data_IF_335280719790
#
_entry.id   IF_335280719790
#
_cell.length_a   1.000
_cell.length_b   1.000
_cell.length_c   1.000
_cell.angle_alpha   90.00
_cell.angle_beta   90.00
_cell.angle_gamma   90.00
#
_symmetry.space_group_name_H-M   'P 1'
#
loop_
_entity.id
_entity.type
_entity.pdbx_description
1 polymer ?
#
# COMPACT_ATOMS: atom_id res chain seq x y z
N UNK A 1 -17.68 11.85 -11.11
CA UNK A 1 -16.96 10.38 -11.02
C UNK A 1 -18.45 9.35 -10.48
N UNK A 2 -18.32 8.85 -11.89
CA UNK A 2 -18.58 7.22 -12.27
C UNK A 2 -17.63 6.22 -11.38
N UNK A 3 -18.33 5.54 -10.42
CA UNK A 3 -17.99 4.37 -9.86
C UNK A 3 -16.66 3.75 -10.53
N UNK A 4 -17.05 3.37 -11.96
CA UNK A 4 -16.00 3.02 -12.86
C UNK A 4 -15.02 3.63 -12.94
N UNK A 5 -14.97 4.20 -13.57
CA UNK A 5 -13.98 5.84 -13.17
C UNK A 5 -12.86 5.68 -12.28
N UNK A 6 -13.54 5.78 -10.65
CA UNK A 6 -12.84 5.82 -9.26
C UNK A 6 -12.10 4.65 -9.13
N UNK A 7 -12.68 3.52 -9.55
CA UNK A 7 -12.15 1.96 -9.44
C UNK A 7 -10.84 2.20 -10.31
N UNK A 8 -11.03 2.52 -11.59
CA UNK A 8 -9.88 2.74 -12.70
C UNK A 8 -8.56 3.76 -12.23
N UNK A 9 -9.12 4.47 -11.38
CA UNK A 9 -8.05 5.90 -10.75
C UNK A 9 -7.24 4.81 -9.85
N UNK A 10 -7.90 4.22 -9.30
CA UNK A 10 -6.93 3.26 -7.82
C UNK A 10 -6.39 2.18 -8.28
N UNK A 11 -6.53 1.57 -9.41
CA UNK A 11 -6.06 0.20 -9.95
C UNK A 11 -4.45 1.28 -10.61
N UNK A 12 -4.48 2.32 -11.62
CA UNK A 12 -3.80 2.65 -12.33
C UNK A 12 -2.60 3.45 -11.35
N UNK A 13 -3.36 3.95 -9.93
CA UNK A 13 -2.49 4.54 -8.79
C UNK A 13 -1.54 3.54 -8.48
N UNK A 14 -2.13 2.01 -8.20
CA UNK A 14 -1.33 0.95 -7.52
C UNK A 14 0.11 0.60 -8.33
N UNK A 15 -0.65 0.63 -9.25
CA UNK A 15 0.26 -0.08 -10.97
C UNK A 15 1.43 0.79 -10.88
N UNK A 16 1.43 2.78 -10.65
CA UNK A 16 2.34 3.30 -10.58
C UNK A 16 2.70 3.70 -9.59
N UNK A 17 2.54 3.58 -8.27
CA UNK A 17 3.28 3.05 -7.51
C UNK A 17 4.32 2.22 -6.99
N UNK A 18 3.84 1.31 -7.21
CA UNK A 18 4.14 -0.51 -7.31
C UNK A 18 5.04 -0.52 -8.52
N UNK A 19 5.27 -0.10 -9.80
CA UNK A 19 5.99 0.39 -10.45
C UNK A 19 7.34 1.28 -10.21
N UNK A 20 7.15 2.58 -9.89
CA UNK A 20 8.03 3.29 -8.95
C UNK A 20 8.84 2.49 -8.32
N UNK A 21 8.24 1.65 -7.48
CA UNK A 21 8.69 0.93 -6.00
C UNK A 21 9.68 0.38 -6.80
N UNK A 22 9.43 -1.13 -7.78
CA UNK A 22 10.10 -1.76 -8.41
C UNK A 22 10.96 -1.42 -9.04
N UNK A 23 11.15 -0.29 -9.84
CA UNK A 23 11.92 0.21 -10.73
C UNK A 23 13.08 0.90 -10.42
N UNK A 24 12.71 1.77 -9.62
CA UNK A 24 13.19 3.32 -8.95
C UNK A 24 13.59 3.05 -7.40
N UNK A 25 12.87 2.59 -6.55
CA UNK A 25 12.91 2.51 -4.84
C UNK A 25 13.88 1.78 -5.18
N UNK A 26 13.57 0.22 -5.42
CA UNK A 26 14.37 -0.78 -5.33
C UNK A 26 15.57 -1.13 -5.16
N UNK A 27 15.55 -0.39 -6.73
CA UNK A 27 17.08 -0.78 -7.33
C UNK A 27 18.22 0.10 -6.73
N UNK A 28 17.42 1.29 -6.57
CA UNK A 28 18.63 2.40 -5.67
C UNK A 28 18.40 1.74 -4.08
N UNK A 29 17.82 1.79 -3.56
CA UNK A 29 17.75 0.86 -2.14
C UNK A 29 18.96 0.21 -2.24
N UNK A 30 18.69 -1.25 -3.23
CA UNK A 30 20.16 -2.20 -3.52
C UNK A 30 20.89 -1.52 -3.22
N UNK A 31 21.38 -0.58 -4.10
CA UNK A 31 22.73 0.18 -4.28
C UNK A 31 23.43 0.39 -3.09
N UNK A 32 22.44 0.82 -1.84
CA UNK A 32 23.11 1.55 -0.79
C UNK A 32 22.62 0.52 0.24
N UNK A 33 21.99 -0.12 0.81
CA UNK A 33 21.30 -1.12 1.68
C UNK A 33 21.15 -2.02 1.06
N UNK A 34 21.96 -3.18 0.73
CA UNK A 34 21.52 -4.17 0.27
C UNK A 34 20.86 -5.09 1.22
N UNK A 35 21.68 -5.57 2.34
CA UNK A 35 21.35 -6.18 3.46
C UNK A 35 19.68 -6.16 4.02
N UNK A 36 19.04 -5.26 3.67
CA UNK A 36 17.94 -4.39 4.21
C UNK A 36 16.75 -4.68 3.16
N UNK A 37 17.47 -4.13 2.05
CA UNK A 37 16.39 -4.73 0.62
C UNK A 37 16.18 -6.05 0.33
N UNK A 38 17.29 -6.59 0.84
CA UNK A 38 16.14 -8.22 0.58
C UNK A 38 15.39 -8.86 1.51
N UNK A 39 14.82 -7.99 2.79
CA UNK A 39 13.68 -7.81 3.25
C UNK A 39 12.34 -7.19 2.86
N UNK A 40 12.59 -6.35 2.55
CA UNK A 40 11.57 -5.36 1.64
C UNK A 40 11.98 -3.76 1.47
N UNK A 41 11.49 -2.85 0.77
CA UNK A 41 11.92 -1.33 0.28
C UNK A 41 11.26 -0.90 1.43
N UNK A 42 12.38 -0.11 1.64
CA UNK A 42 11.82 1.32 2.89
C UNK A 42 10.69 2.06 2.44
N UNK A 43 10.54 2.24 1.27
CA UNK A 43 9.64 3.40 0.70
C UNK A 43 9.02 2.73 -0.20
N UNK A 44 7.94 2.13 0.82
CA UNK A 44 6.92 1.15 0.12
C UNK A 44 5.74 1.72 -0.44
N UNK A 45 5.57 2.67 -1.43
CA UNK A 45 4.51 3.78 -2.26
C UNK A 45 2.66 3.21 -2.21
N UNK A 46 3.20 1.58 -2.45
CA UNK A 46 1.79 0.88 -2.38
C UNK A 46 0.71 0.97 -1.71
N UNK A 47 1.91 1.08 -0.12
CA UNK A 47 0.92 1.32 1.33
C UNK A 47 -0.04 2.52 1.13
N UNK A 48 0.47 3.70 0.73
CA UNK A 48 -0.05 4.91 0.80
C UNK A 48 -1.53 4.69 0.17
N UNK A 49 -1.18 3.76 -1.31
CA UNK A 49 -2.60 3.72 -2.04
C UNK A 49 -3.65 3.09 -1.57
N UNK A 50 -3.24 2.50 -0.92
CA UNK A 50 -4.35 1.23 -0.21
C UNK A 50 -4.76 1.92 1.29
N UNK A 51 -4.18 2.53 1.93
CA UNK A 51 -4.94 3.44 3.11
C UNK A 51 -5.88 4.22 2.49
N UNK A 52 -5.18 5.86 1.56
CA UNK A 52 -5.74 6.45 0.92
C UNK A 52 -7.50 6.02 0.24
N UNK A 53 -7.63 4.37 -0.85
CA UNK A 53 -8.13 4.42 -1.36
C UNK A 53 -9.54 3.77 -0.52
N UNK A 54 -9.13 2.74 0.54
CA UNK A 54 -9.67 2.75 2.10
C UNK A 54 -10.68 3.56 2.63
N UNK A 55 -9.64 4.47 2.27
CA UNK A 55 -10.35 6.10 3.63
C UNK A 55 -11.65 6.43 2.26
N UNK A 56 -11.18 6.79 1.10
CA UNK A 56 -12.14 7.61 0.31
C UNK A 56 -13.20 6.10 -0.39
N UNK A 57 -13.06 4.91 -0.53
CA UNK A 57 -14.21 4.33 -1.03
C UNK A 57 -14.70 2.76 0.10
N UNK A 58 -13.83 2.77 0.99
CA UNK A 58 -14.14 2.00 1.96
C UNK A 58 -13.75 0.70 1.22
N UNK A 59 -14.66 -0.40 1.82
CA UNK A 59 -14.60 -1.91 1.15
C UNK A 59 -14.99 -1.81 -0.24
N UNK A 60 -15.29 -1.02 -0.66
CA UNK A 60 -14.98 -1.01 -2.43
C UNK A 60 -13.71 -1.02 -2.44
N UNK A 61 -13.19 -0.44 -2.22
CA UNK A 61 -11.49 -0.32 -2.73
C UNK A 61 -10.86 -1.66 -2.74
N UNK A 62 -11.47 -2.87 -1.88
CA UNK A 62 -10.91 -3.90 -2.08
C UNK A 62 -10.74 -4.88 -3.03
N UNK A 63 -11.63 -4.65 -4.28
CA UNK A 63 -11.34 -5.20 -5.56
C UNK A 63 -10.57 -4.49 -6.53
N UNK A 64 -10.78 -3.13 -6.53
CA UNK A 64 -9.56 -2.88 -7.18
C UNK A 64 -8.13 -2.42 -7.12
N UNK A 65 -8.00 -2.70 -5.67
CA UNK A 65 -6.55 -2.56 -5.20
C UNK A 65 -6.08 -3.89 -5.22
N UNK A 66 -6.33 -5.34 -5.01
CA UNK A 66 -6.42 -6.60 -5.77
C UNK A 66 -5.98 -6.65 -6.63
N UNK A 67 -6.71 -6.15 -8.18
CA UNK A 67 -6.60 -6.10 -9.70
C UNK A 67 -5.39 -5.32 -9.36
N UNK A 68 -5.20 -3.84 -9.08
CA UNK A 68 -4.26 -3.00 -9.56
C UNK A 68 -2.31 -3.96 -8.64
N UNK A 69 -3.02 -4.34 -7.81
CA UNK A 69 -1.41 -5.23 -7.27
C UNK A 69 -1.42 -6.65 -7.89
N UNK A 70 -2.35 -7.20 -8.56
CA UNK A 70 -2.43 -8.00 -9.57
C UNK A 70 -1.88 -7.91 -10.71
N UNK A 71 -2.45 -6.51 -11.80
CA UNK A 71 -1.54 -6.11 -12.55
C UNK A 71 0.07 -6.16 -12.15
N UNK A 72 0.27 -5.66 -11.35
CA UNK A 72 1.62 -5.03 -10.59
C UNK A 72 2.83 -6.39 -11.00
N UNK A 73 2.46 -7.07 -10.05
CA UNK A 73 2.55 -8.23 -9.88
C UNK A 73 2.93 -8.87 -11.25
N UNK A 74 2.11 -8.98 -12.56
CA UNK A 74 2.60 -9.02 -14.33
C UNK A 74 3.15 -8.46 -14.68
N UNK A 75 3.63 -7.20 -14.18
CA UNK A 75 3.67 -6.00 -15.29
C UNK A 75 5.81 -5.77 -14.55
N UNK A 76 5.99 -6.06 -13.28
CA UNK A 76 6.95 -5.98 -12.50
C UNK A 76 8.10 -7.14 -11.98
N UNK A 77 7.04 -8.27 -11.64
CA UNK A 77 7.86 -9.49 -11.01
C UNK A 77 8.06 -9.97 -12.17
N UNK A 78 9.32 -10.82 -12.41
CA UNK A 78 10.03 -11.94 -13.38
C UNK A 78 8.60 -12.66 -13.61
N UNK A 79 8.20 -13.66 -14.61
CA UNK A 79 7.38 -14.71 -14.92
C UNK A 79 7.79 -16.09 -14.01
N UNK A 80 8.82 -16.20 -14.32
CA UNK A 80 9.49 -17.28 -13.62
C UNK A 80 9.45 -17.40 -12.09
N UNK A 81 10.09 -16.22 -11.06
CA UNK A 81 9.58 -16.15 -10.33
C UNK A 81 7.88 -16.11 -9.54
N UNK A 82 7.23 -15.49 -10.88
CA UNK A 82 5.76 -15.62 -10.31
C UNK A 82 5.33 -16.74 -9.99
N UNK A 83 5.58 -17.74 -11.47
CA UNK A 83 5.21 -19.03 -10.96
C UNK A 83 5.69 -19.89 -10.31
N UNK A 84 6.87 -19.57 -9.59
CA UNK A 84 7.45 -20.24 -8.93
C UNK A 84 6.83 -19.81 -7.77
N UNK A 85 6.23 -18.75 -7.18
CA UNK A 85 5.49 -18.12 -5.66
C UNK A 85 3.98 -18.45 -5.69
N UNK A 86 3.10 -18.87 -7.12
CA UNK A 86 1.83 -19.09 -7.20
C UNK A 86 1.47 -20.84 -6.44
N UNK A 87 0.60 -20.82 -5.59
CA UNK A 87 -0.66 -18.95 -4.91
C UNK A 87 -0.01 -18.39 -4.02
N UNK A 88 1.17 -18.66 -3.30
CA UNK A 88 1.73 -17.15 -2.29
C UNK A 88 1.11 -16.08 -2.59
N UNK A 89 1.45 -15.62 -3.83
CA UNK A 89 1.33 -14.32 -4.63
C UNK A 89 0.14 -13.82 -4.57
N UNK A 90 -0.98 -14.59 -4.69
CA UNK A 90 -2.21 -14.09 -4.63
C UNK A 90 -3.07 -14.34 -3.41
N UNK A 91 -2.58 -14.98 -2.16
CA UNK A 91 -3.05 -14.61 -0.75
C UNK A 91 -2.16 -13.26 -0.46
N UNK A 92 -0.86 -13.00 -0.78
CA UNK A 92 -0.61 -11.67 -0.25
C UNK A 92 -0.68 -10.26 -0.72
N UNK A 93 -1.20 -10.98 -2.31
CA UNK A 93 -2.50 -9.30 -2.66
C UNK A 93 -3.59 -9.07 -1.94
N UNK A 94 -4.26 -10.69 -1.70
CA UNK A 94 -5.60 -10.00 -0.63
C UNK A 94 -5.81 -9.97 0.58
N UNK A 95 -4.48 -10.39 0.89
CA UNK A 95 -3.76 -9.65 2.48
C UNK A 95 -3.27 -8.13 2.58
N UNK A 96 -2.83 -7.45 1.36
CA UNK A 96 -2.60 -6.74 1.58
C UNK A 96 -3.05 -5.57 1.15
N UNK A 97 -3.96 -5.94 0.55
CA UNK A 97 -5.97 -4.91 0.08
C UNK A 97 -6.70 -5.44 1.36
N UNK A 98 -6.20 -6.96 1.79
CA UNK A 98 -7.80 -6.50 3.18
C UNK A 98 -6.70 -5.78 4.26
N UNK A 99 -5.52 -5.46 4.37
CA UNK A 99 -5.02 -4.93 5.19
C UNK A 99 -5.69 -3.55 6.21
N UNK A 100 -5.57 -2.64 4.69
CA UNK A 100 -6.11 -1.14 5.41
C UNK A 100 -7.40 -1.34 5.71
N UNK A 101 -8.20 -2.10 5.14
CA UNK A 101 -10.05 -2.15 5.50
C UNK A 101 -9.96 -2.28 6.38
N UNK A 102 -9.13 -3.30 7.39
CA UNK A 102 -9.37 -4.75 8.48
C UNK A 102 -8.33 -3.24 9.65
N UNK A 103 -7.98 -2.63 9.24
CA UNK A 103 -7.23 -1.14 9.95
C UNK A 103 -8.48 -0.12 10.38
N UNK A 104 -9.16 0.23 9.15
CA UNK A 104 -10.27 1.26 9.55
C UNK A 104 -11.66 0.45 9.99
N UNK A 105 -11.73 -0.75 9.88
CA UNK A 105 -12.49 -1.56 10.64
C UNK A 105 -12.30 -1.11 11.84
N UNK A 106 -11.12 -1.65 12.44
CA UNK A 106 -10.42 -1.64 14.00
C UNK A 106 -10.64 -0.52 14.41
N UNK A 107 -10.32 0.63 13.83
CA UNK A 107 -10.36 2.04 14.21
C UNK A 107 -11.63 2.37 14.54
N UNK A 108 -12.80 1.63 13.67
CA UNK A 108 -14.22 1.85 14.02
C UNK A 108 -14.68 1.22 14.88
N UNK A 109 -14.08 0.08 15.60
CA UNK A 109 -14.68 -0.54 16.58
C UNK A 109 -14.03 0.33 17.36
N UNK A 110 -13.23 0.74 17.59
CA UNK A 110 -12.50 1.51 18.77
C UNK A 110 -13.12 2.97 19.07
N UNK A 111 -14.91 3.00 17.93
CA UNK A 111 -15.48 4.02 18.55
C UNK A 111 -15.21 5.29 17.12
N UNK A 112 -14.31 5.10 16.56
CA UNK A 112 -14.04 6.29 15.46
C UNK A 112 -13.98 6.19 14.20
N UNK A 113 -14.97 6.07 13.58
CA UNK A 113 -15.39 6.11 12.15
C UNK A 113 -14.46 7.02 11.52
N UNK A 114 -13.59 7.02 10.33
CA UNK A 114 -12.58 7.59 9.63
C UNK A 114 -13.12 8.06 8.22
N UNK A 115 -14.09 7.15 7.44
CA UNK A 115 -14.04 7.53 6.77
C UNK A 115 -14.13 8.23 5.85
N UNK A 116 -13.77 8.99 4.47
CA UNK A 116 -14.01 10.41 3.69
C UNK A 116 -15.58 10.76 3.77
N UNK A 117 -16.40 9.65 3.26
CA UNK A 117 -18.14 10.14 3.10
C UNK A 117 -18.61 10.22 4.42
N UNK A 118 -18.30 9.97 5.51
CA UNK A 118 -18.57 10.27 7.11
C UNK A 118 -18.17 11.28 8.03
N UNK A 119 -17.20 12.26 7.19
CA UNK A 119 -16.35 13.36 8.35
C UNK A 119 -16.50 14.33 6.83
N UNK A 120 -16.83 15.64 7.28
CA UNK A 120 -16.53 16.70 6.38
C UNK A 120 -15.42 17.65 6.50
N UNK A 121 -14.21 17.05 7.40
CA UNK A 121 -12.83 16.99 7.38
C UNK A 121 -12.05 16.13 7.58
N UNK A 122 -10.77 16.07 6.96
CA UNK A 122 -10.00 15.04 6.78
C UNK A 122 -9.22 15.38 8.50
N UNK A 123 -9.30 14.38 9.11
CA UNK A 123 -8.47 14.56 10.41
C UNK A 123 -6.99 13.94 9.83
N UNK A 124 -6.08 13.79 9.76
CA UNK A 124 -4.75 13.45 9.02
C UNK A 124 -4.17 12.53 10.15
N UNK A 125 -4.43 12.63 11.29
CA UNK A 125 -3.83 12.26 12.31
C UNK A 125 -4.59 10.74 12.70
N UNK A 126 -5.83 10.61 12.24
CA UNK A 126 -6.58 9.36 12.32
C UNK A 126 -6.48 8.51 11.44
N UNK A 127 -6.12 9.51 10.01
CA UNK A 127 -5.49 8.65 8.95
C UNK A 127 -4.41 7.67 9.07
N UNK A 128 -2.84 8.93 9.80
CA UNK A 128 -1.93 7.94 10.10
C UNK A 128 -2.07 7.11 10.87
N UNK A 129 -2.82 7.31 12.11
CA UNK A 129 -2.95 5.88 13.17
C UNK A 129 -3.58 4.83 12.04
N UNK A 130 -5.00 4.99 11.60
CA UNK A 130 -5.50 3.45 10.93
C UNK A 130 -3.88 3.11 9.86
N UNK A 131 -3.64 4.25 9.00
CA UNK A 131 -2.00 3.49 7.82
C UNK A 131 -1.04 3.11 8.82
N UNK A 132 -0.67 2.93 10.44
CA UNK A 132 0.37 1.98 11.19
C UNK A 132 -0.60 1.09 11.55
N UNK A 133 -1.58 1.07 11.72
CA UNK A 133 -1.95 -0.15 12.29
C UNK A 133 -2.60 -1.28 10.95
N UNK A 134 -2.94 -0.67 9.23
CA UNK A 134 -2.64 -1.66 8.29
C UNK A 134 -1.38 -1.69 8.44
N UNK A 135 -0.51 -1.00 8.38
CA UNK A 135 1.49 -1.35 8.50
C UNK A 135 1.14 -2.56 9.29
N UNK A 136 1.13 -2.77 10.74
CA UNK A 136 1.50 -3.98 11.27
C UNK A 136 -0.09 -5.01 11.13
N UNK A 137 -0.73 -4.92 10.33
CA UNK A 137 -1.59 -6.27 10.39
C UNK A 137 -1.13 -6.41 8.73
N UNK A 138 -0.31 -5.80 7.93
CA UNK A 138 -0.24 -6.20 6.57
C UNK A 138 1.57 -7.10 7.22
N UNK A 139 2.30 -6.76 7.94
CA UNK A 139 3.51 -7.18 8.12
C UNK A 139 3.73 -8.55 8.49
N UNK A 140 2.84 -8.46 9.51
CA UNK A 140 2.37 -9.91 10.64
C UNK A 140 1.44 -10.63 9.06
N UNK A 141 0.74 -10.24 8.30
CA UNK A 141 -0.03 -11.31 7.34
C UNK A 141 0.42 -11.45 6.26
N UNK A 142 1.45 -10.69 5.81
CA UNK A 142 2.92 -10.83 4.53
C UNK A 142 3.88 -12.20 5.44
N UNK A 143 4.28 -11.63 6.63
CA UNK A 143 5.32 -12.91 7.61
C UNK A 143 4.28 -14.26 7.86
N UNK A 144 3.21 -14.37 7.51
CA UNK A 144 2.43 -15.40 7.73
C UNK A 144 2.33 -16.40 6.68
N UNK A 145 2.20 -15.14 5.30
CA UNK A 145 2.02 -15.45 3.91
C UNK A 145 3.25 -16.62 3.28
N UNK A 146 4.63 -16.19 3.95
CA UNK A 146 5.49 -16.01 3.47
C UNK A 146 6.47 -17.53 4.18
N UNK A 147 6.01 -17.63 5.58
CA UNK A 147 6.35 -18.32 6.71
C UNK A 147 6.99 -19.69 6.21
N UNK A 148 6.89 -20.23 4.99
CA UNK A 148 7.35 -21.70 4.42
C UNK A 148 8.43 -21.13 3.44
N UNK A 149 8.69 -19.78 3.02
CA UNK A 149 9.45 -19.56 2.23
C UNK A 149 10.85 -18.79 2.43
N UNK A 150 10.68 -18.17 4.16
CA UNK A 150 11.60 -17.16 5.09
C UNK A 150 11.82 -17.85 6.12
N UNK A 151 13.07 -18.47 6.07
CA UNK A 151 13.87 -18.71 7.17
C UNK A 151 13.74 -18.30 9.43
N UNK A 152 13.29 -19.30 10.35
CA UNK A 152 12.65 -19.13 11.33
C UNK A 152 13.62 -17.67 11.53
N UNK A 153 14.94 -17.20 11.48
CA UNK A 153 15.63 -16.57 12.07
C UNK A 153 15.74 -15.17 11.78
N UNK A 154 14.84 -14.92 10.51
CA UNK A 154 14.75 -13.29 10.10
C UNK A 154 13.60 -13.29 10.33
N UNK A 155 12.66 -13.85 10.86
CA UNK A 155 11.34 -13.29 10.95
C UNK A 155 11.13 -11.66 11.55
N UNK A 156 11.60 -11.44 12.67
CA UNK A 156 11.28 -10.21 13.14
C UNK A 156 12.43 -8.50 12.46
N UNK A 157 13.16 -9.36 11.77
CA UNK A 157 13.83 -7.83 10.78
C UNK A 157 12.45 -8.03 9.87
N UNK A 158 12.46 -9.11 8.87
CA UNK A 158 11.58 -8.76 7.83
C UNK A 158 10.05 -8.14 8.76
N UNK A 159 9.40 -8.45 9.81
CA UNK A 159 8.57 -7.76 9.93
C UNK A 159 8.63 -6.14 10.53
N UNK A 160 9.94 -5.64 10.85
CA UNK A 160 10.55 -4.35 11.14
C UNK A 160 10.39 -3.32 9.89
N UNK A 161 10.97 -4.12 8.81
CA UNK A 161 11.20 -3.77 7.39
C UNK A 161 10.34 -3.45 6.96
N UNK A 162 9.09 -4.53 6.89
CA UNK A 162 8.02 -3.91 6.36
C UNK A 162 7.18 -2.92 6.95
N UNK A 163 6.74 -2.96 8.15
CA UNK A 163 6.47 -2.15 9.35
C UNK A 163 6.96 -0.50 8.97
N UNK A 164 7.95 -0.23 9.26
CA UNK A 164 8.82 0.81 8.48
C UNK A 164 8.48 1.72 7.26
N UNK A 165 8.82 0.24 6.67
CA UNK A 165 8.57 0.91 4.73
C UNK A 165 7.13 1.28 4.33
N UNK A 166 6.34 0.36 4.85
CA UNK A 166 5.01 0.90 4.85
C UNK A 166 4.50 2.08 5.49
N UNK A 167 4.90 2.79 6.63
CA UNK A 167 4.80 4.00 7.34
C UNK A 167 5.69 5.33 6.58
N UNK A 168 6.88 4.45 6.24
CA UNK A 168 7.33 5.78 4.83
C UNK A 168 6.79 5.82 3.85
N UNK A 169 6.59 5.02 3.32
CA UNK A 169 5.76 5.06 1.71
C UNK A 169 4.24 5.60 2.18
N UNK A 170 3.58 5.33 3.37
CA UNK A 170 2.63 6.37 3.24
C UNK A 170 2.44 7.80 3.51
N UNK A 171 3.65 8.66 4.10
CA UNK A 171 3.77 9.90 4.31
C UNK A 171 4.27 10.22 2.75
N UNK A 172 5.26 9.38 2.82
CA UNK A 172 5.58 9.95 0.59
C UNK A 172 4.64 10.27 -0.15
N UNK A 173 3.67 9.15 -0.04
CA UNK A 173 2.88 8.85 -1.16
C UNK A 173 1.39 10.42 -0.96
N UNK A 174 1.65 10.01 0.50
CA UNK A 174 0.45 11.46 0.78
C UNK A 174 0.93 12.99 0.63
N UNK A 175 2.59 13.21 0.88
CA UNK A 175 2.85 14.09 0.51
C UNK A 175 3.00 14.58 -0.87
N UNK A 176 3.22 13.86 -1.40
CA UNK A 176 3.35 13.79 -3.35
C UNK A 176 1.99 14.29 -3.89
N UNK A 177 0.66 13.70 -3.21
CA UNK A 177 -0.56 13.90 -3.63
C UNK A 177 -0.85 15.34 -3.35
N UNK A 178 -0.37 15.22 -1.88
CA UNK A 178 -0.67 17.42 -1.71
C UNK A 178 -0.35 17.84 -2.89
N UNK A 179 1.56 17.95 -3.28
CA UNK A 179 2.01 18.62 -4.13
C UNK A 179 1.16 18.62 -5.46
N UNK A 180 0.67 17.70 -6.07
CA UNK A 180 0.18 17.15 -7.27
C UNK A 180 -1.18 17.78 -6.86
N UNK A 181 -2.44 17.64 -6.04
CA UNK A 181 -3.50 18.37 -5.65
C UNK A 181 -3.06 19.58 -5.71
N UNK A 182 -1.95 20.65 -5.01
CA UNK A 182 -1.82 21.87 -5.02
C UNK A 182 -1.26 22.71 -6.36
N UNK A 183 -0.60 21.55 -7.21
CA UNK A 183 0.13 22.19 -8.82
C UNK A 183 -1.56 21.88 -9.63
N UNK A 184 -2.36 21.44 -9.31
CA UNK A 184 -3.70 21.35 -10.25
C UNK A 184 -4.84 22.15 -9.71
N UNK A 185 -4.38 22.80 -8.46
CA UNK A 185 -5.58 23.84 -7.95
C UNK A 185 -5.09 25.23 -8.67
N UNK A 186 -3.36 25.08 -8.67
CA UNK A 186 -3.24 26.42 -9.02
C UNK A 186 -3.51 26.61 -10.74
N UNK A 187 -3.23 25.57 -11.36
CA UNK A 187 -3.52 25.47 -12.88
C UNK A 187 -4.46 25.44 -13.39
N UNK A 188 -5.78 24.89 -12.40
CA UNK A 188 -6.79 25.22 -12.58
C UNK A 188 -7.70 26.93 -12.13
N UNK A 189 -7.19 27.61 -11.81
CA UNK A 189 -6.86 28.82 -11.29
C UNK A 189 -6.56 30.06 -12.42
N UNK A 190 -5.67 29.51 -13.28
CA UNK A 190 -5.08 30.00 -13.99
C UNK A 190 -5.63 30.14 -15.26
N UNK A 191 -6.65 28.86 -15.84
CA UNK A 191 -7.82 29.05 -16.68
C UNK A 191 -8.67 29.78 -16.89
#
# INVERSE_FOLDING_TARGET
MTAALNMAVVVLAYILAHGLTAMLVTPLQMRFLPDVTAFASLVYLPHGVRVLSTWLMGKVAFLPLCVGAFLSEVLFTPAELRVAMEPVILLSIAVGAASALLAFEAVALAGHRIYARQQAVIHWKWLLLAGTVASVINSVGQSLVFSGAVLPDHSYAVLTVYAVGDLIGLIVTTFVLMFVFRWLRVLSAAR
#
